data_IF_375375308231
#
_entry.id   IF_375375308231
#
_cell.length_a   1.000
_cell.length_b   1.000
_cell.length_c   1.000
_cell.angle_alpha   90.00
_cell.angle_beta   90.00
_cell.angle_gamma   90.00
#
_symmetry.space_group_name_H-M   'P 1'
#
loop_
_entity.id
_entity.type
_entity.pdbx_description
1 polymer ?
#
# COMPACT_ATOMS: atom_id res chain seq x y z
N UNK A 1 -1.15 9.07 -18.57
CA UNK A 1 -0.68 8.14 -16.90
C UNK A 1 0.96 8.15 -17.32
N UNK A 2 1.13 7.69 -18.70
CA UNK A 2 2.22 6.89 -18.69
C UNK A 2 3.56 7.98 -18.68
N UNK A 3 3.08 8.96 -19.20
CA UNK A 3 4.11 10.12 -19.44
C UNK A 3 4.14 11.19 -18.22
N UNK A 4 3.41 11.33 -17.14
CA UNK A 4 3.30 11.37 -15.91
C UNK A 4 4.21 10.95 -15.17
N UNK A 5 4.46 9.42 -15.21
CA UNK A 5 5.03 8.95 -14.33
C UNK A 5 6.45 8.43 -14.64
N UNK A 6 6.88 8.58 -15.80
CA UNK A 6 8.10 9.20 -16.34
C UNK A 6 8.97 11.19 -16.15
N UNK A 7 7.67 11.73 -15.78
CA UNK A 7 7.91 12.84 -15.34
C UNK A 7 7.91 13.49 -13.79
N UNK A 8 7.24 12.66 -13.31
CA UNK A 8 6.78 13.06 -11.92
C UNK A 8 7.54 12.24 -10.72
N UNK A 9 7.48 10.69 -11.44
CA UNK A 9 7.83 9.65 -10.23
C UNK A 9 9.37 9.20 -10.46
N UNK A 10 10.19 9.18 -9.44
CA UNK A 10 11.37 8.52 -9.22
C UNK A 10 11.19 7.33 -9.72
N UNK A 11 12.09 6.91 -10.67
CA UNK A 11 12.39 5.45 -10.94
C UNK A 11 13.66 4.92 -10.13
N UNK A 12 13.58 4.06 -9.95
CA UNK A 12 14.64 3.40 -9.06
C UNK A 12 15.57 2.68 -10.37
N UNK A 13 15.59 2.22 -11.59
CA UNK A 13 15.86 1.62 -12.28
C UNK A 13 15.59 2.04 -13.82
N UNK A 14 16.23 2.17 -14.75
CA UNK A 14 16.34 2.37 -16.30
C UNK A 14 15.13 2.28 -17.09
N UNK A 15 14.60 1.10 -16.57
CA UNK A 15 13.67 0.35 -17.41
C UNK A 15 12.66 -0.24 -16.31
N UNK A 16 12.16 0.69 -15.88
CA UNK A 16 10.43 -0.01 -14.90
C UNK A 16 9.68 -0.79 -15.49
N UNK A 17 9.20 -2.18 -15.08
CA UNK A 17 7.95 -2.42 -15.54
C UNK A 17 6.86 -1.62 -16.21
N UNK A 18 6.42 -0.29 -15.15
CA UNK A 18 5.56 0.56 -15.99
C UNK A 18 4.17 -0.19 -16.02
N UNK A 19 4.27 -1.12 -14.77
CA UNK A 19 2.95 -1.83 -14.79
C UNK A 19 1.66 -0.82 -14.05
N UNK A 20 0.97 -0.48 -14.48
CA UNK A 20 -0.31 0.54 -14.57
C UNK A 20 -1.52 -0.28 -13.42
N UNK A 21 -1.27 0.06 -12.10
CA UNK A 21 -1.91 -0.77 -10.88
C UNK A 21 -3.50 0.00 -10.87
N UNK A 22 -4.53 -1.07 -11.33
CA UNK A 22 -5.99 -0.41 -11.14
C UNK A 22 -6.41 -0.84 -9.37
N UNK A 23 -5.87 -1.83 -9.20
CA UNK A 23 -6.45 -2.33 -7.60
C UNK A 23 -5.57 -3.47 -7.19
N UNK A 24 -5.90 -3.71 -6.01
CA UNK A 24 -5.07 -5.44 -5.59
C UNK A 24 -6.03 -5.88 -4.67
N UNK A 25 -6.22 -7.12 -4.56
CA UNK A 25 -7.19 -8.32 -3.73
C UNK A 25 -6.38 -8.93 -3.40
N UNK A 26 -5.79 -9.91 -2.07
CA UNK A 26 -5.75 -11.16 -1.93
C UNK A 26 -4.20 -11.32 -2.34
N UNK A 27 -3.89 -12.22 -3.65
CA UNK A 27 -2.57 -12.59 -4.33
C UNK A 27 -2.69 -12.12 -5.59
N UNK A 28 -3.15 -11.11 -6.13
CA UNK A 28 -3.42 -10.24 -7.27
C UNK A 28 -3.48 -9.28 -7.34
N UNK A 29 -2.86 -8.27 -8.28
CA UNK A 29 -2.88 -7.17 -8.63
C UNK A 29 -3.36 -7.47 -9.96
N UNK A 30 -4.45 -6.09 -10.09
CA UNK A 30 -5.22 -6.08 -11.35
C UNK A 30 -4.81 -4.99 -12.51
N UNK A 31 -4.40 -4.61 -13.59
CA UNK A 31 -3.69 -3.77 -14.38
C UNK A 31 -5.58 -2.86 -14.24
N UNK A 32 -4.89 -1.69 -15.34
CA UNK A 32 -5.68 -0.93 -15.77
C UNK A 32 -6.65 -1.44 -16.69
N UNK A 33 -6.06 -2.53 -17.83
CA UNK A 33 -7.30 -3.19 -18.43
C UNK A 33 -7.64 -4.30 -17.93
N UNK A 34 -7.82 -4.24 -16.76
CA UNK A 34 -8.04 -5.29 -15.86
C UNK A 34 -7.68 -6.93 -15.64
N UNK A 35 -6.29 -6.93 -16.32
CA UNK A 35 -5.91 -8.11 -16.50
C UNK A 35 -5.27 -8.10 -14.61
N UNK A 36 -5.77 -9.77 -14.28
CA UNK A 36 -4.93 -10.03 -13.01
C UNK A 36 -3.84 -10.75 -13.57
N UNK A 37 -2.37 -10.11 -12.38
CA UNK A 37 -1.45 -10.67 -12.42
C UNK A 37 -1.30 -11.13 -10.93
N UNK A 38 -0.72 -12.60 -10.63
CA UNK A 38 -0.43 -13.07 -9.69
C UNK A 38 0.78 -12.32 -8.74
N UNK A 39 0.71 -11.83 -7.90
CA UNK A 39 1.91 -11.56 -6.85
C UNK A 39 2.80 -12.00 -6.13
N UNK A 40 3.94 -12.22 -6.24
CA UNK A 40 4.85 -12.97 -5.59
C UNK A 40 5.72 -11.98 -4.78
N UNK A 41 5.65 -10.89 -5.32
CA UNK A 41 6.55 -9.85 -4.58
C UNK A 41 6.17 -9.33 -3.14
N UNK A 42 4.65 -9.06 -3.33
CA UNK A 42 3.94 -8.78 -2.46
C UNK A 42 4.90 -7.46 -1.73
N UNK A 43 4.60 -6.06 -2.25
CA UNK A 43 5.74 -4.95 -1.96
C UNK A 43 6.86 -5.44 -1.43
N UNK A 44 7.43 -6.22 -1.72
CA UNK A 44 8.98 -6.55 -1.36
C UNK A 44 8.78 -7.03 0.34
N UNK A 45 8.20 -8.37 0.58
CA UNK A 45 7.64 -8.87 1.87
C UNK A 45 6.64 -7.67 2.63
N UNK A 46 6.11 -7.21 1.97
CA UNK A 46 5.09 -6.14 3.35
C UNK A 46 3.67 -6.68 3.26
N UNK A 47 3.05 -6.96 1.95
CA UNK A 47 1.88 -7.43 1.86
C UNK A 47 1.43 -9.05 2.23
N UNK A 48 2.07 -9.84 3.61
CA UNK A 48 2.34 -11.18 3.74
C UNK A 48 1.11 -11.34 3.98
N UNK A 49 -0.17 -10.51 4.16
CA UNK A 49 -1.79 -11.22 4.78
C UNK A 49 -2.42 -10.89 3.25
N UNK A 50 -1.90 -10.81 1.91
CA UNK A 50 -2.59 -10.57 0.84
C UNK A 50 -3.02 -9.40 1.04
N UNK A 51 -3.41 -8.59 -0.36
CA UNK A 51 -4.31 -7.21 -0.79
C UNK A 51 -5.34 -6.91 0.25
N UNK A 52 -5.75 -5.89 0.86
CA UNK A 52 -6.49 -5.34 1.02
C UNK A 52 -7.56 -6.49 1.72
N UNK A 53 -7.01 -7.25 3.29
CA UNK A 53 -7.12 -8.10 3.84
C UNK A 53 -8.28 -7.06 4.66
N UNK A 54 -9.75 -7.72 4.76
CA UNK A 54 -10.60 -7.41 5.26
C UNK A 54 -10.46 -6.66 7.00
N UNK A 55 -9.83 -7.32 7.36
CA UNK A 55 -9.57 -7.22 9.12
C UNK A 55 -8.33 -5.83 8.92
N UNK A 56 -7.33 -6.00 8.21
CA UNK A 56 -6.43 -4.70 8.31
C UNK A 56 -7.05 -3.44 7.31
N UNK A 57 -7.93 -3.64 6.79
CA UNK A 57 -8.56 -2.43 5.88
C UNK A 57 -9.73 -1.59 6.83
N UNK A 58 -10.45 -2.38 7.74
CA UNK A 58 -11.25 -2.09 8.49
C UNK A 58 -10.33 -1.76 9.82
N UNK A 59 -9.29 -2.14 10.16
CA UNK A 59 -8.69 -1.39 11.22
C UNK A 59 -7.95 -0.08 10.99
N UNK A 60 -7.41 -0.47 9.68
CA UNK A 60 -7.02 1.31 8.79
C UNK A 60 -8.02 2.38 9.02
N UNK A 61 -8.99 2.09 8.28
CA UNK A 61 -10.74 3.32 8.39
C UNK A 61 -10.96 3.71 9.78
N UNK A 62 -10.81 2.48 10.64
CA UNK A 62 -11.47 3.05 12.08
C UNK A 62 -10.26 3.87 12.75
N UNK A 63 -8.80 3.44 12.58
CA UNK A 63 -7.88 4.27 13.13
C UNK A 63 -8.10 5.46 12.30
N UNK A 64 -8.01 6.10 10.88
CA UNK A 64 -8.08 6.71 10.43
C UNK A 64 -9.09 8.26 10.66
N UNK A 65 -10.24 7.28 11.06
CA UNK A 65 -11.08 8.28 12.13
C UNK A 65 -10.58 8.94 13.20
N UNK A 66 -9.85 8.35 13.77
CA UNK A 66 -9.65 8.93 15.11
C UNK A 66 -8.70 9.82 14.74
N UNK A 67 -7.18 9.12 14.25
CA UNK A 67 -6.53 10.25 14.42
C UNK A 67 -5.23 9.21 13.34
N UNK A 68 -4.24 10.15 12.58
CA UNK A 68 -3.33 9.38 11.82
C UNK A 68 -1.99 9.81 12.31
N UNK A 69 -1.45 10.84 12.56
CA UNK A 69 -0.28 11.25 13.81
C UNK A 69 -0.37 12.56 14.60
N UNK A 70 0.09 12.09 15.62
CA UNK A 70 -0.12 13.28 16.60
C UNK A 70 1.09 13.67 17.09
N UNK A 71 2.07 13.17 16.99
CA UNK A 71 3.16 13.49 17.85
C UNK A 71 4.53 12.08 17.34
N UNK A 72 5.56 13.36 17.02
CA UNK A 72 6.58 12.41 16.15
C UNK A 72 7.78 11.74 17.53
N UNK A 73 7.47 12.71 18.60
CA UNK A 73 8.14 12.30 20.08
C UNK A 73 7.32 11.00 20.89
N UNK A 74 8.21 10.53 21.80
CA UNK A 74 7.23 9.82 22.96
C UNK A 74 6.83 10.12 23.84
N UNK A 75 5.98 11.67 23.45
CA UNK A 75 5.46 12.31 25.00
C UNK A 75 3.60 11.93 25.13
N UNK A 76 3.36 11.30 24.19
CA UNK A 76 2.06 11.13 24.18
C UNK A 76 2.05 9.44 23.88
N UNK A 77 0.51 9.06 25.19
CA UNK A 77 0.71 7.50 24.79
C UNK A 77 -0.58 7.45 23.80
N UNK A 78 0.01 6.49 22.82
CA UNK A 78 -0.80 6.22 21.96
C UNK A 78 -1.42 4.45 21.86
N UNK A 79 -2.80 4.58 21.52
CA UNK A 79 -2.68 3.26 22.18
C UNK A 79 -2.44 1.99 20.79
N UNK A 80 -2.50 2.46 19.95
CA UNK A 80 -1.89 1.51 18.64
C UNK A 80 -0.35 0.76 18.58
N UNK A 81 0.36 2.15 19.38
CA UNK A 81 1.79 2.06 19.50
C UNK A 81 2.02 1.04 21.31
N UNK A 82 1.30 1.36 22.02
CA UNK A 82 1.22 0.06 23.34
C UNK A 82 0.79 -1.09 23.34
N UNK A 83 0.14 -1.20 22.53
CA UNK A 83 -0.73 -2.55 21.94
C UNK A 83 0.25 -3.84 20.98
N UNK A 84 0.69 -2.50 20.02
CA UNK A 84 1.67 -3.31 19.05
C UNK A 84 3.02 -4.03 19.97
#
# INVERSE_FOLDING_TARGET
MYQDFHKYQAQTSPHPLGLEVSHAKGSYIYDSAGKAHLDFVAGVSVCSLGHCHPKVVTAIQQQAERYLHVMVYGEYIQQPAVEY
#
